data_IF_579707885212
#
_entry.id   IF_579707885212
#
_cell.length_a   1.000
_cell.length_b   1.000
_cell.length_c   1.000
_cell.angle_alpha   90.00
_cell.angle_beta   90.00
_cell.angle_gamma   90.00
#
_symmetry.space_group_name_H-M   'P 1'
#
loop_
_entity.id
_entity.type
_entity.pdbx_description
1 polymer ?
#
# COMPACT_ATOMS: atom_id res chain seq x y z
N UNK A 1 -39.61 50.16 -11.43
CA UNK A 1 -38.16 50.47 -11.48
C UNK A 1 -37.63 49.33 -10.06
N UNK A 2 -36.87 48.78 -10.53
CA UNK A 2 -35.93 47.40 -9.78
C UNK A 2 -36.57 46.12 -9.62
N UNK A 3 -36.27 44.89 -10.41
CA UNK A 3 -36.78 43.65 -9.72
C UNK A 3 -35.48 43.19 -8.42
N UNK A 4 -36.38 42.28 -8.30
CA UNK A 4 -35.83 41.39 -6.96
C UNK A 4 -34.83 40.83 -6.82
N UNK A 5 -33.67 40.88 -6.43
CA UNK A 5 -32.58 40.78 -6.41
C UNK A 5 -32.31 38.74 -6.20
N UNK A 6 -32.18 38.58 -8.01
CA UNK A 6 -31.92 37.09 -7.33
C UNK A 6 -30.27 36.49 -6.92
N UNK A 7 -30.82 36.45 -6.05
CA UNK A 7 -29.37 35.62 -5.54
C UNK A 7 -29.30 34.16 -5.83
N UNK A 8 -27.98 33.75 -6.28
CA UNK A 8 -27.57 32.74 -6.83
C UNK A 8 -27.93 31.32 -5.80
N UNK A 9 -28.81 30.25 -6.42
CA UNK A 9 -29.02 29.33 -5.43
C UNK A 9 -27.56 28.73 -5.17
N UNK A 10 -27.96 27.84 -3.67
CA UNK A 10 -27.06 27.38 -2.98
C UNK A 10 -26.85 26.32 -4.49
N UNK A 11 -25.48 25.87 -4.52
CA UNK A 11 -24.67 25.23 -5.20
C UNK A 11 -25.41 23.56 -4.69
N UNK A 12 -26.06 22.59 -5.40
CA UNK A 12 -26.69 21.26 -5.34
C UNK A 12 -26.04 20.41 -4.66
N UNK A 13 -26.64 20.36 -3.08
CA UNK A 13 -25.99 19.42 -1.92
C UNK A 13 -25.46 18.66 -3.16
N UNK A 14 -23.84 17.82 -2.84
CA UNK A 14 -23.13 16.86 -3.27
C UNK A 14 -24.16 15.52 -2.32
N UNK A 15 -24.44 14.10 -3.17
CA UNK A 15 -25.40 13.44 -2.34
C UNK A 15 -24.10 12.74 -1.27
N UNK A 16 -25.19 12.98 -0.50
CA UNK A 16 -24.39 12.61 1.30
C UNK A 16 -23.68 11.40 1.48
N UNK A 17 -22.59 11.09 0.70
CA UNK A 17 -22.06 9.80 1.15
C UNK A 17 -21.71 9.21 2.77
N UNK A 18 -21.81 8.37 2.49
CA UNK A 18 -21.96 7.06 3.95
C UNK A 18 -20.16 7.56 4.28
N UNK A 19 -20.86 7.90 5.67
CA UNK A 19 -19.69 8.55 6.37
C UNK A 19 -19.50 7.30 7.69
N UNK A 20 -18.27 7.32 8.46
CA UNK A 20 -17.91 6.11 9.34
C UNK A 20 -18.83 6.57 10.55
N UNK A 21 -19.94 6.19 11.11
CA UNK A 21 -20.38 6.73 12.17
C UNK A 21 -20.30 6.69 13.45
N UNK A 22 -19.01 5.67 14.00
CA UNK A 22 -18.54 5.99 15.20
C UNK A 22 -16.88 5.98 14.70
N UNK A 23 -16.13 6.61 15.95
CA UNK A 23 -14.54 6.46 16.12
C UNK A 23 -14.37 4.71 16.23
N UNK A 24 -14.95 3.93 17.02
CA UNK A 24 -15.51 2.64 16.99
C UNK A 24 -15.28 1.68 15.51
N UNK A 25 -16.09 2.28 14.20
CA UNK A 25 -16.07 2.15 12.67
C UNK A 25 -14.71 2.22 12.16
N UNK A 26 -13.61 3.33 12.74
CA UNK A 26 -12.63 3.60 11.91
C UNK A 26 -11.97 2.36 12.49
N UNK A 27 -12.01 2.44 13.89
CA UNK A 27 -10.90 1.30 14.31
C UNK A 27 -10.83 -0.37 14.20
N UNK A 28 -12.16 -0.86 13.55
CA UNK A 28 -12.52 -2.40 13.36
C UNK A 28 -12.22 -2.11 11.43
N UNK A 29 -12.51 -0.91 10.73
CA UNK A 29 -12.05 -0.64 9.25
C UNK A 29 -10.38 -1.02 9.10
N UNK A 30 -9.85 0.05 9.75
CA UNK A 30 -8.58 -0.08 9.61
C UNK A 30 -7.06 -1.33 10.30
N UNK A 31 -8.46 -1.88 11.11
CA UNK A 31 -8.05 -3.12 11.70
C UNK A 31 -7.99 -4.75 10.33
N UNK A 32 -9.30 -4.52 9.81
CA UNK A 32 -9.45 -5.15 8.35
C UNK A 32 -8.28 -5.03 7.61
N UNK A 33 -8.13 -3.48 7.41
CA UNK A 33 -6.94 -3.32 6.20
C UNK A 33 -5.84 -3.68 6.35
N UNK A 34 -5.49 -3.55 7.77
CA UNK A 34 -3.70 -3.87 8.50
C UNK A 34 -3.95 -5.46 8.32
N UNK A 35 -4.92 -6.14 8.39
CA UNK A 35 -4.93 -7.77 7.96
C UNK A 35 -4.92 -7.84 6.91
N UNK A 36 -5.41 -7.68 5.88
CA UNK A 36 -5.09 -7.66 4.15
C UNK A 36 -3.68 -6.90 3.24
N UNK A 37 -3.28 -6.33 4.29
CA UNK A 37 -1.89 -5.55 3.45
C UNK A 37 -1.01 -6.41 2.70
N UNK A 38 -1.04 -7.65 2.38
CA UNK A 38 -0.30 -8.40 1.69
C UNK A 38 -0.01 -8.51 -0.38
N UNK A 39 0.93 -8.13 -0.72
CA UNK A 39 1.33 -8.15 -1.99
C UNK A 39 0.84 -7.12 -2.91
N UNK A 40 -0.26 -5.75 -2.43
CA UNK A 40 -0.99 -4.77 -3.13
C UNK A 40 -1.27 -4.28 -2.41
N UNK A 41 -0.69 -3.46 -1.56
CA UNK A 41 -1.29 -3.25 -0.28
C UNK A 41 -2.51 -1.36 -0.60
N UNK A 42 -2.17 -0.66 -1.93
CA UNK A 42 -2.09 0.02 -2.51
C UNK A 42 -3.95 -0.21 -3.07
N UNK A 43 -3.95 -0.91 -4.29
CA UNK A 43 -5.02 -1.68 -4.24
C UNK A 43 -6.06 -1.81 -3.01
N UNK A 44 -5.68 -2.76 -2.11
CA UNK A 44 -6.18 -3.18 -1.15
C UNK A 44 -7.17 -1.81 -0.37
N UNK A 45 -6.38 -1.15 0.10
CA UNK A 45 -6.83 0.13 0.62
C UNK A 45 -7.79 1.20 -0.32
N UNK A 46 -7.39 1.32 -1.50
CA UNK A 46 -8.01 2.06 -2.24
C UNK A 46 -9.87 1.06 -2.74
N UNK A 47 -9.58 -0.12 -2.62
CA UNK A 47 -10.87 -0.65 -2.84
C UNK A 47 -11.24 -0.96 -2.04
N UNK A 48 -11.18 -0.78 -0.66
CA UNK A 48 -11.64 -0.77 0.92
C UNK A 48 -12.66 0.68 1.13
N UNK A 49 -11.80 1.75 0.74
CA UNK A 49 -12.54 3.30 1.12
C UNK A 49 -13.19 3.82 0.20
N UNK A 50 -12.76 3.66 -0.70
CA UNK A 50 -13.25 4.15 -2.12
C UNK A 50 -14.42 3.13 -2.63
N UNK A 51 -14.17 2.14 -2.72
CA UNK A 51 -15.19 0.70 -3.99
C UNK A 51 -16.24 0.38 -2.23
N UNK A 52 -15.80 0.02 -1.54
CA UNK A 52 -16.46 -0.88 -0.79
C UNK A 52 -17.35 0.50 0.75
N UNK A 53 -16.56 1.05 1.35
CA UNK A 53 -16.86 1.65 1.92
C UNK A 53 -17.08 3.13 1.35
N UNK A 54 -16.58 3.72 0.35
CA UNK A 54 -17.67 4.81 -0.22
C UNK A 54 -17.09 6.26 0.39
N UNK A 55 -16.19 6.17 1.22
CA UNK A 55 -16.07 7.28 2.17
C UNK A 55 -15.22 8.37 1.07
N UNK A 56 -14.57 8.32 0.23
CA UNK A 56 -13.80 9.24 -0.64
C UNK A 56 -13.89 8.97 -1.94
N UNK A 57 -14.10 9.65 -2.88
CA UNK A 57 -13.44 9.94 -4.06
C UNK A 57 -11.91 8.94 -4.84
N UNK A 58 -11.81 8.55 -5.85
CA UNK A 58 -10.77 8.21 -6.17
C UNK A 58 -9.82 9.00 -6.42
N UNK A 59 -10.06 10.52 -7.05
CA UNK A 59 -9.49 12.04 -6.81
C UNK A 59 -8.52 12.12 -5.74
N UNK A 60 -9.77 12.18 -4.28
CA UNK A 60 -9.31 12.95 -3.31
C UNK A 60 -8.84 11.19 -2.60
N UNK A 61 -8.48 10.62 -2.68
CA UNK A 61 -8.18 8.77 -2.20
C UNK A 61 -6.15 9.20 -2.73
N UNK A 62 -6.18 9.87 -4.27
CA UNK A 62 -5.26 9.84 -4.88
C UNK A 62 -4.54 11.29 -4.74
N UNK A 63 -4.90 12.08 -3.74
CA UNK A 63 -4.74 13.47 -3.13
C UNK A 63 -3.85 12.63 -1.77
N UNK A 64 -4.91 12.95 -0.88
CA UNK A 64 -4.24 11.57 -0.26
C UNK A 64 -3.30 11.12 0.55
N UNK A 65 -3.08 10.06 -1.01
CA UNK A 65 -2.21 9.37 -0.84
C UNK A 65 -0.72 9.75 -1.59
N UNK A 66 -1.10 10.94 -2.09
CA UNK A 66 0.36 11.73 -2.48
C UNK A 66 1.02 12.41 -1.25
N UNK A 67 0.03 13.00 -0.45
CA UNK A 67 0.36 13.49 0.88
C UNK A 67 1.54 12.80 1.72
N UNK A 68 0.43 11.67 1.94
CA UNK A 68 1.14 10.17 2.92
C UNK A 68 2.42 10.17 2.37
N UNK A 69 2.77 9.81 1.07
CA UNK A 69 3.99 9.51 0.06
C UNK A 69 5.24 10.83 0.92
N UNK A 70 4.72 12.22 0.62
CA UNK A 70 5.66 12.66 1.38
C UNK A 70 6.21 12.55 3.09
N UNK A 71 5.17 12.37 3.65
CA UNK A 71 5.32 12.50 5.51
C UNK A 71 6.21 11.55 5.29
N UNK A 72 7.10 11.71 6.40
CA UNK A 72 7.95 10.60 6.59
C UNK A 72 7.25 9.53 7.59
N UNK A 73 6.92 8.32 7.15
CA UNK A 73 6.83 6.93 7.92
C UNK A 73 6.08 5.92 6.63
N UNK A 74 5.03 5.66 7.47
CA UNK A 74 4.65 4.18 6.54
C UNK A 74 2.74 5.00 6.10
N UNK A 75 3.20 4.99 4.75
CA UNK A 75 2.13 5.80 3.84
C UNK A 75 0.65 5.03 4.32
N UNK A 76 0.13 3.92 4.43
CA UNK A 76 -1.36 3.37 5.35
C UNK A 76 -1.62 3.71 6.42
N UNK A 77 -0.11 4.38 7.79
CA UNK A 77 -0.39 4.43 8.71
C UNK A 77 -0.93 6.11 8.47
N UNK A 78 -0.03 6.77 7.42
CA UNK A 78 -0.14 8.19 7.66
C UNK A 78 -1.48 8.28 7.12
N UNK A 79 -2.02 7.58 5.74
CA UNK A 79 -3.35 8.21 5.52
C UNK A 79 -4.41 7.63 6.65
N UNK A 80 -4.30 6.45 7.60
CA UNK A 80 -5.06 6.44 8.67
C UNK A 80 -5.55 7.77 9.25
N UNK A 81 -4.40 8.20 10.04
CA UNK A 81 -4.22 9.29 10.47
C UNK A 81 -4.97 10.66 10.36
N UNK A 82 -4.72 11.02 8.71
CA UNK A 82 -5.09 11.63 7.83
C UNK A 82 -6.77 11.96 7.91
N UNK A 83 -7.20 10.39 7.37
CA UNK A 83 -8.78 9.98 7.31
C UNK A 83 -9.07 10.38 8.55
N UNK A 84 -8.46 9.54 9.95
CA UNK A 84 -8.87 9.30 11.08
C UNK A 84 -9.15 11.12 11.70
N UNK A 85 -8.47 11.75 11.06
CA UNK A 85 -8.57 13.23 11.86
C UNK A 85 -9.46 14.14 11.19
N UNK A 86 -9.70 13.87 9.46
CA UNK A 86 -11.04 14.44 9.26
C UNK A 86 -12.48 13.96 9.09
N UNK A 87 -12.49 13.16 9.98
CA UNK A 87 -13.93 12.72 10.46
C UNK A 87 -13.92 12.66 11.99
N UNK A 88 -13.06 12.74 12.85
CA UNK A 88 -13.72 12.97 14.22
C UNK A 88 -12.60 13.41 14.96
N UNK A 89 -11.66 14.30 14.07
CA UNK A 89 -10.46 14.76 14.65
C UNK A 89 -9.61 14.26 15.44
N UNK A 90 -8.48 14.43 15.99
CA UNK A 90 -7.97 13.74 17.35
C UNK A 90 -8.08 12.73 17.68
N UNK A 91 -9.71 12.40 18.30
CA UNK A 91 -10.49 11.41 18.27
C UNK A 91 -10.26 10.11 17.46
N UNK A 92 -10.52 10.68 16.43
CA UNK A 92 -10.38 9.61 14.90
C UNK A 92 -8.95 9.43 14.83
N UNK A 93 -8.76 9.95 14.15
CA UNK A 93 -7.16 9.68 14.47
C UNK A 93 -6.31 8.85 15.13
N UNK A 94 -6.73 9.35 16.53
CA UNK A 94 -5.79 7.77 17.37
C UNK A 94 -6.66 6.72 17.31
N UNK A 95 -8.02 6.78 17.27
CA UNK A 95 -9.15 5.07 16.65
C UNK A 95 -8.64 4.58 15.86
N UNK A 96 -8.37 5.66 14.45
CA UNK A 96 -7.58 4.50 13.46
C UNK A 96 -6.05 4.16 13.51
N UNK A 97 -5.61 5.00 13.94
CA UNK A 97 -4.08 4.21 14.49
C UNK A 97 -4.20 3.65 15.16
N UNK A 98 -4.85 3.54 16.04
CA UNK A 98 -4.99 1.75 16.90
C UNK A 98 -5.68 0.99 16.55
N UNK A 99 -6.35 0.96 15.51
CA UNK A 99 -6.95 0.11 15.23
C UNK A 99 -5.69 -0.82 14.02
N UNK A 100 -5.17 0.58 13.48
CA UNK A 100 -3.83 0.09 12.23
C UNK A 100 -2.86 -0.82 12.86
N UNK A 101 -2.56 -0.64 14.53
CA UNK A 101 -1.28 -1.23 14.85
C UNK A 101 -1.91 -2.34 15.95
N UNK A 102 -2.80 -1.88 16.96
CA UNK A 102 -3.07 -3.01 17.71
C UNK A 102 -3.22 -4.31 17.74
N UNK A 103 -4.01 -4.74 16.57
CA UNK A 103 -4.02 -5.92 16.31
C UNK A 103 -3.13 -6.59 15.91
N UNK A 104 -2.33 -6.22 14.68
CA UNK A 104 -1.67 -6.92 14.52
C UNK A 104 -0.52 -7.12 15.12
N UNK A 105 -0.26 -6.16 15.73
CA UNK A 105 0.97 -6.32 16.99
C UNK A 105 0.51 -7.13 18.02
N UNK A 106 -0.23 -7.37 18.80
CA UNK A 106 -0.93 -8.73 19.20
C UNK A 106 -0.96 -9.81 18.27
N UNK A 107 -1.04 -9.89 17.11
CA UNK A 107 -0.89 -11.14 16.36
C UNK A 107 0.59 -11.62 16.59
N UNK A 108 1.29 -10.72 16.17
CA UNK A 108 3.06 -10.97 15.84
C UNK A 108 3.34 -11.00 17.44
N UNK A 109 3.25 -10.80 18.20
CA UNK A 109 3.58 -11.37 19.33
C UNK A 109 3.11 -12.02 20.00
N UNK A 110 1.66 -12.46 20.05
CA UNK A 110 1.16 -14.04 20.23
C UNK A 110 2.05 -15.22 19.69
N UNK A 111 2.49 -14.90 17.89
CA UNK A 111 3.01 -16.18 17.52
C UNK A 111 4.60 -15.95 17.81
N UNK A 112 4.94 -14.88 18.47
CA UNK A 112 5.97 -14.80 18.86
C UNK A 112 6.79 -15.68 20.12
N UNK A 113 5.32 -15.58 20.83
CA UNK A 113 5.42 -16.21 22.57
C UNK A 113 5.30 -17.84 22.19
N UNK A 114 4.01 -18.40 21.17
CA UNK A 114 4.03 -19.53 20.12
C UNK A 114 5.57 -19.98 20.27
N UNK A 115 6.09 -19.62 19.12
CA UNK A 115 7.68 -19.92 18.75
C UNK A 115 8.55 -20.24 19.91
N UNK A 116 8.19 -18.90 21.06
CA UNK A 116 9.51 -19.10 21.55
C UNK A 116 9.29 -20.50 22.64
N UNK A 117 8.06 -20.87 23.28
CA UNK A 117 7.67 -22.11 23.51
C UNK A 117 7.73 -23.47 23.21
N UNK A 118 7.26 -23.50 21.88
CA UNK A 118 7.90 -24.70 20.87
C UNK A 118 8.69 -24.72 19.78
N UNK A 119 9.22 -23.51 19.78
CA UNK A 119 10.92 -23.64 19.02
C UNK A 119 11.25 -25.16 18.61
N UNK A 120 11.53 -25.75 19.51
CA UNK A 120 12.05 -27.27 19.67
C UNK A 120 11.16 -28.36 19.21
N UNK A 121 9.89 -27.94 18.33
CA UNK A 121 8.82 -28.91 17.94
C UNK A 121 8.88 -29.06 16.44
N UNK A 122 8.95 -29.76 16.05
CA UNK A 122 9.55 -29.49 14.05
C UNK A 122 8.20 -28.96 13.49
N UNK A 123 7.01 -29.51 14.42
CA UNK A 123 6.26 -29.18 13.24
C UNK A 123 5.92 -27.38 13.36
N UNK A 124 6.32 -26.81 14.47
CA UNK A 124 6.56 -25.27 14.58
C UNK A 124 7.56 -25.15 13.76
N UNK A 125 8.74 -25.17 13.21
CA UNK A 125 9.71 -24.92 12.30
C UNK A 125 8.98 -25.35 10.97
N UNK A 126 8.51 -26.20 10.73
CA UNK A 126 7.82 -26.42 9.22
C UNK A 126 6.85 -25.76 9.32
N UNK A 127 6.02 -25.55 10.22
CA UNK A 127 4.97 -23.97 9.89
C UNK A 127 5.39 -22.76 9.17
N UNK A 128 6.41 -22.34 9.71
CA UNK A 128 7.36 -21.15 9.95
C UNK A 128 8.13 -21.20 8.82
N UNK A 129 8.87 -22.11 8.00
CA UNK A 129 8.90 -22.33 6.95
C UNK A 129 8.45 -22.43 5.54
N UNK A 130 6.87 -22.96 5.69
CA UNK A 130 5.71 -22.86 5.15
C UNK A 130 5.27 -21.68 4.81
N UNK A 131 5.14 -20.56 5.78
CA UNK A 131 4.87 -18.91 5.73
C UNK A 131 6.46 -18.58 4.69
N UNK A 132 7.08 -18.65 5.36
CA UNK A 132 8.13 -18.22 4.09
C UNK A 132 8.22 -18.40 3.08
N UNK A 133 7.53 -19.57 2.62
CA UNK A 133 7.74 -20.17 1.16
C UNK A 133 5.93 -19.27 0.55
N UNK A 134 5.49 -19.16 1.56
CA UNK A 134 3.75 -18.47 1.08
C UNK A 134 4.24 -17.07 0.73
N UNK A 135 5.30 -16.33 1.51
CA UNK A 135 5.32 -15.31 1.74
C UNK A 135 6.10 -14.56 -0.01
N UNK A 136 7.75 -15.38 -0.14
CA UNK A 136 8.30 -15.67 -1.29
C UNK A 136 7.15 -16.18 -2.84
N UNK A 137 6.35 -16.86 -2.76
CA UNK A 137 5.38 -16.81 -3.57
C UNK A 137 5.06 -15.70 -3.61
N UNK A 138 3.75 -15.09 -2.55
CA UNK A 138 3.13 -13.58 -2.88
C UNK A 138 4.18 -12.87 -3.60
N UNK A 139 5.64 -12.85 -3.00
CA UNK A 139 6.24 -11.75 -3.73
C UNK A 139 6.37 -11.67 -4.78
N UNK A 140 6.74 -12.88 -5.46
CA UNK A 140 6.98 -13.17 -6.71
C UNK A 140 5.94 -12.99 -7.71
N UNK A 141 4.28 -13.65 -7.18
CA UNK A 141 3.61 -13.11 -7.73
C UNK A 141 3.15 -11.40 -8.09
N UNK A 142 3.53 -10.97 -7.06
CA UNK A 142 3.52 -9.31 -7.36
C UNK A 142 4.79 -8.62 -8.66
N UNK A 143 5.51 -9.47 -8.50
CA UNK A 143 6.48 -9.26 -9.88
C UNK A 143 6.17 -9.99 -11.26
N UNK A 144 5.51 -11.12 -11.10
CA UNK A 144 5.17 -11.45 -11.88
C UNK A 144 4.02 -10.59 -12.78
N UNK A 145 3.05 -10.02 -11.60
CA UNK A 145 1.88 -9.29 -12.14
C UNK A 145 2.61 -7.55 -12.85
N UNK A 146 3.54 -7.02 -12.28
CA UNK A 146 4.31 -5.86 -12.28
C UNK A 146 5.42 -6.08 -13.90
N UNK A 147 5.49 -7.69 -14.10
CA UNK A 147 6.67 -7.75 -15.53
C UNK A 147 5.42 -7.97 -16.57
N UNK A 148 4.30 -8.24 -16.01
CA UNK A 148 3.10 -8.05 -17.31
C UNK A 148 3.14 -6.60 -18.02
N UNK A 149 2.88 -5.92 -16.96
CA UNK A 149 2.91 -4.48 -16.92
C UNK A 149 3.45 -4.08 -17.99
N UNK A 150 5.06 -4.21 -17.89
CA UNK A 150 5.98 -3.82 -18.66
C UNK A 150 6.03 -4.22 -20.56
N UNK A 151 4.91 -4.88 -20.79
CA UNK A 151 4.24 -5.09 -22.21
C UNK A 151 4.41 -3.90 -22.87
N UNK A 152 4.12 -2.89 -22.05
CA UNK A 152 3.53 -1.41 -22.68
C UNK A 152 4.91 -0.53 -22.45
N UNK A 153 6.05 -1.38 -22.27
CA UNK A 153 7.33 -0.10 -21.87
C UNK A 153 7.64 0.17 -23.37
N UNK A 154 8.37 1.54 -23.43
CA UNK A 154 8.69 1.70 -24.98
C UNK A 154 10.04 1.47 -24.82
N UNK A 155 11.28 0.55 -24.47
CA UNK A 155 12.03 -0.14 -24.32
C UNK A 155 12.18 -1.68 -24.69
N UNK A 156 11.61 -1.91 -24.97
CA UNK A 156 10.80 -3.22 -25.82
C UNK A 156 11.25 -4.85 -25.03
N UNK A 157 10.44 -5.70 -25.02
CA UNK A 157 10.42 -6.94 -24.20
C UNK A 157 11.87 -7.47 -23.71
N UNK A 158 12.84 -7.58 -24.61
CA UNK A 158 14.02 -8.36 -24.78
C UNK A 158 15.04 -7.68 -23.72
N UNK A 159 14.73 -6.64 -23.87
CA UNK A 159 15.84 -5.62 -22.55
C UNK A 159 15.14 -5.78 -21.46
N UNK A 160 14.03 -5.64 -20.91
CA UNK A 160 13.27 -5.28 -19.95
C UNK A 160 13.43 -7.04 -19.18
N UNK A 161 13.21 -7.85 -20.11
CA UNK A 161 13.67 -9.44 -19.53
C UNK A 161 15.22 -9.79 -19.16
N UNK A 162 16.23 -8.72 -20.41
CA UNK A 162 17.60 -8.81 -19.55
C UNK A 162 17.80 -8.27 -18.29
N UNK A 163 17.11 -7.19 -18.26
CA UNK A 163 17.86 -6.66 -17.05
C UNK A 163 16.85 -7.08 -15.86
N UNK A 164 16.26 -7.36 -15.66
CA UNK A 164 14.89 -8.56 -14.84
C UNK A 164 16.08 -9.63 -14.67
N UNK A 165 16.44 -10.20 -15.38
CA UNK A 165 17.07 -12.01 -15.36
C UNK A 165 18.56 -11.50 -14.54
N UNK A 166 19.53 -10.34 -15.45
CA UNK A 166 20.57 -9.98 -14.80
C UNK A 166 20.48 -9.53 -12.99
N UNK A 167 19.34 -8.89 -12.99
CA UNK A 167 19.08 -8.55 -10.89
C UNK A 167 18.67 -9.62 -10.48
N UNK A 168 17.83 -10.21 -10.91
CA UNK A 168 17.48 -11.96 -10.06
C UNK A 168 19.33 -12.61 -10.04
N UNK A 169 19.75 -12.86 -11.22
CA UNK A 169 21.50 -13.56 -11.05
C UNK A 169 21.79 -12.90 -10.26
N UNK A 170 22.31 -11.46 -10.35
CA UNK A 170 23.42 -10.66 -9.45
C UNK A 170 22.63 -10.67 -8.08
N UNK A 171 21.73 -10.64 -7.76
CA UNK A 171 20.77 -10.81 -5.96
C UNK A 171 21.15 -12.60 -5.70
N UNK A 172 20.70 -13.63 -6.70
CA UNK A 172 20.53 -14.56 -6.07
C UNK A 172 22.09 -15.36 -6.06
N UNK A 173 23.04 -15.08 -7.13
CA UNK A 173 24.19 -15.66 -6.87
C UNK A 173 25.29 -15.20 -6.34
N UNK A 174 25.13 -14.17 -6.49
CA UNK A 174 26.39 -12.61 -6.30
C UNK A 174 26.06 -12.27 -4.45
N UNK A 175 24.99 -12.49 -4.46
CA UNK A 175 24.59 -11.97 -2.98
C UNK A 175 24.96 -10.28 -2.68
N UNK A 176 24.67 -9.28 -3.59
CA UNK A 176 25.50 -8.23 -3.38
C UNK A 176 24.37 -7.38 -2.88
N UNK A 177 24.72 -6.84 -1.93
CA UNK A 177 23.99 -5.60 -1.18
C UNK A 177 23.25 -5.04 -2.35
N UNK A 178 21.93 -4.80 -2.16
CA UNK A 178 20.58 -4.54 -2.59
C UNK A 178 21.05 -2.94 -3.06
N UNK A 179 21.38 -2.13 -2.41
CA UNK A 179 22.68 -0.76 -2.09
C UNK A 179 23.08 -0.33 -3.64
N UNK A 180 24.33 -1.49 -3.91
CA UNK A 180 25.08 -1.65 -4.94
C UNK A 180 24.05 -1.71 -6.08
N UNK A 181 23.07 -2.59 -6.10
CA UNK A 181 22.32 -3.05 -7.62
C UNK A 181 21.55 -1.60 -8.00
N UNK A 182 20.84 -1.05 -6.82
CA UNK A 182 20.09 -0.19 -7.46
C UNK A 182 20.23 0.83 -7.89
N UNK A 183 21.33 2.02 -7.68
CA UNK A 183 21.90 3.05 -8.67
C UNK A 183 22.92 2.40 -9.89
N UNK A 184 23.49 1.16 -10.29
CA UNK A 184 23.78 0.66 -10.96
C UNK A 184 23.35 0.32 -12.12
N UNK A 185 22.42 -1.05 -11.91
CA UNK A 185 21.25 -1.66 -13.01
C UNK A 185 20.30 -0.83 -12.93
N UNK A 186 19.56 -0.24 -12.11
CA UNK A 186 17.99 0.78 -11.75
C UNK A 186 18.86 2.20 -12.82
N UNK A 187 19.85 2.77 -12.24
CA UNK A 187 20.46 4.18 -12.92
C UNK A 187 20.78 3.93 -14.53
N UNK A 188 21.39 2.45 -14.42
CA UNK A 188 21.63 1.89 -16.29
C UNK A 188 20.49 2.08 -17.23
N UNK A 189 19.43 1.61 -16.41
CA UNK A 189 17.88 0.90 -16.99
C UNK A 189 17.41 2.39 -17.21
N UNK A 190 17.37 3.32 -16.25
CA UNK A 190 16.39 4.69 -16.42
C UNK A 190 17.14 5.39 -17.40
N UNK A 191 18.58 5.34 -17.29
CA UNK A 191 19.41 6.25 -18.72
C UNK A 191 19.34 6.14 -19.61
N UNK A 192 19.45 4.68 -19.84
CA UNK A 192 18.97 3.99 -21.33
C UNK A 192 17.27 4.92 -21.78
N UNK A 193 16.50 3.78 -21.07
CA UNK A 193 14.81 4.32 -20.91
C UNK A 193 15.47 5.84 -21.56
N UNK A 194 15.87 7.11 -20.61
CA UNK A 194 15.61 8.17 -21.16
C UNK A 194 16.12 8.82 -22.67
N UNK A 195 17.24 7.68 -22.82
CA UNK A 195 17.69 8.08 -24.12
C UNK A 195 17.37 7.80 -25.28
N UNK A 196 16.33 6.87 -24.89
CA UNK A 196 15.67 5.92 -25.91
C UNK A 196 13.88 7.28 -26.35
N UNK A 197 13.68 7.75 -25.14
CA UNK A 197 12.82 8.72 -24.88
C UNK A 197 12.61 9.60 -25.20
N UNK A 198 14.24 10.39 -24.61
CA UNK A 198 14.56 11.53 -25.76
C UNK A 198 14.74 11.96 -27.28
N UNK A 199 13.66 12.66 -27.66
CA UNK A 199 13.88 13.02 -28.77
C UNK A 199 15.04 13.29 -30.13
#
# INVERSE_FOLDING_TARGET
MATATDLPSPPPESPSRPQPRNPSDLFWSFTWLALQGFGGVLAVVQRELVEKKRWMTNEEFVEDWAVAQIMPGPNVVNLSIMIGDRYFGLRGALAALAGMLTFPLILVLALAVVYAQFASHPAVAGALRGMGAVAAGLIAGVGIKLFVSIKNHPLGRPLCVAFAGLTIVAMAWLRWPLFWILPVIGGAACVLTWRKLAP
#
